data_IF_961193978613
#
_entry.id   IF_961193978613
#
_cell.length_a   1.000
_cell.length_b   1.000
_cell.length_c   1.000
_cell.angle_alpha   90.00
_cell.angle_beta   90.00
_cell.angle_gamma   90.00
#
_symmetry.space_group_name_H-M   'P 1'
#
loop_
_entity.id
_entity.type
_entity.pdbx_description
1 polymer ?
#
# COMPACT_ATOMS: atom_id res chain seq x y z
N UNK A 1 40.74 -30.14 -19.86
CA UNK A 1 39.85 -29.07 -19.60
C UNK A 1 38.68 -29.81 -18.55
N UNK A 2 38.94 -29.33 -17.22
CA UNK A 2 37.98 -30.34 -16.00
C UNK A 2 37.26 -29.62 -15.47
N UNK A 3 35.97 -30.74 -15.48
CA UNK A 3 34.98 -30.86 -15.01
C UNK A 3 34.88 -30.36 -13.69
N UNK A 4 34.87 -29.43 -13.22
CA UNK A 4 35.13 -29.03 -11.82
C UNK A 4 33.33 -29.10 -11.51
N UNK A 5 33.18 -30.50 -11.31
CA UNK A 5 31.94 -31.37 -10.45
C UNK A 5 32.08 -31.02 -8.88
N UNK A 6 31.73 -30.68 -8.16
CA UNK A 6 32.34 -30.33 -6.72
C UNK A 6 30.95 -29.81 -5.84
N UNK A 7 30.07 -30.85 -5.57
CA UNK A 7 29.37 -30.59 -4.15
C UNK A 7 29.83 -30.55 -3.15
N UNK A 8 30.15 -29.19 -2.46
CA UNK A 8 30.71 -29.02 -1.21
C UNK A 8 30.08 -28.77 -0.31
N UNK A 9 29.70 -29.64 0.95
CA UNK A 9 29.32 -29.56 1.92
C UNK A 9 29.07 -27.82 2.25
N UNK A 10 30.03 -27.43 2.21
CA UNK A 10 30.33 -25.79 2.38
C UNK A 10 29.10 -24.57 1.94
N UNK A 11 29.06 -24.84 0.35
CA UNK A 11 28.52 -24.26 -0.18
C UNK A 11 26.59 -24.51 -0.15
N UNK A 12 26.11 -26.15 0.34
CA UNK A 12 24.84 -26.49 0.97
C UNK A 12 24.77 -25.63 2.17
N UNK A 13 25.90 -25.48 3.23
CA UNK A 13 25.78 -24.73 4.63
C UNK A 13 25.48 -23.33 4.29
N UNK A 14 26.26 -22.46 3.05
CA UNK A 14 26.16 -20.75 2.78
C UNK A 14 24.61 -21.08 2.27
N UNK A 15 24.52 -21.66 1.39
CA UNK A 15 22.63 -21.25 0.75
C UNK A 15 21.67 -21.65 2.21
N UNK A 16 22.08 -22.98 2.73
CA UNK A 16 21.11 -22.55 3.73
C UNK A 16 20.98 -21.88 4.96
N UNK A 17 22.20 -21.01 5.28
CA UNK A 17 22.23 -19.90 6.01
C UNK A 17 21.73 -18.28 5.40
N UNK A 18 22.48 -18.30 4.09
CA UNK A 18 21.35 -17.45 3.37
C UNK A 18 19.97 -17.73 3.38
N UNK A 19 19.20 -18.70 2.75
CA UNK A 19 18.37 -18.85 2.55
C UNK A 19 17.46 -18.76 4.21
N UNK A 20 17.77 -19.27 5.24
CA UNK A 20 17.42 -18.93 6.18
C UNK A 20 17.23 -17.33 6.82
N UNK A 21 18.38 -16.32 6.36
CA UNK A 21 18.21 -15.28 7.09
C UNK A 21 17.21 -14.32 6.31
N UNK A 22 17.04 -14.75 4.77
CA UNK A 22 16.61 -14.19 3.62
C UNK A 22 15.15 -14.40 4.03
N UNK A 23 14.31 -15.68 4.05
CA UNK A 23 13.44 -16.23 5.36
C UNK A 23 12.97 -15.09 6.31
N UNK A 24 13.89 -14.97 7.16
CA UNK A 24 13.62 -14.14 8.25
C UNK A 24 13.61 -12.66 8.22
N UNK A 25 14.36 -12.37 7.19
CA UNK A 25 14.22 -10.87 6.45
C UNK A 25 13.11 -10.66 5.97
N UNK A 26 12.35 -11.45 4.99
CA UNK A 26 11.36 -11.55 4.25
C UNK A 26 10.12 -11.52 5.21
N UNK A 27 10.53 -12.22 6.75
CA UNK A 27 9.06 -12.38 7.43
C UNK A 27 9.44 -11.21 8.24
N UNK A 28 10.23 -10.33 8.65
CA UNK A 28 10.57 -9.47 9.65
C UNK A 28 9.70 -8.23 8.53
N UNK A 29 10.40 -7.85 7.18
CA UNK A 29 9.60 -6.98 6.14
C UNK A 29 8.12 -7.46 6.48
N UNK A 30 7.79 -8.50 6.60
CA UNK A 30 5.61 -8.29 6.34
C UNK A 30 5.39 -8.22 7.52
N UNK A 31 5.52 -8.47 8.93
CA UNK A 31 5.45 -8.19 10.51
C UNK A 31 4.95 -6.29 10.60
N UNK A 32 5.98 -6.04 10.32
CA UNK A 32 6.09 -4.00 10.03
C UNK A 32 4.87 -3.43 9.77
N UNK A 33 4.61 -2.62 10.60
CA UNK A 33 3.55 -1.87 10.77
C UNK A 33 3.64 -0.85 9.36
N UNK A 34 2.91 -0.71 8.46
CA UNK A 34 2.45 0.06 7.51
C UNK A 34 1.57 0.97 6.93
N UNK A 35 1.81 1.85 6.74
CA UNK A 35 0.68 3.10 6.17
C UNK A 35 0.50 3.03 4.15
N UNK A 36 -0.36 2.64 3.73
CA UNK A 36 -0.42 2.73 2.32
C UNK A 36 -0.68 4.09 1.87
N UNK A 37 -0.54 4.91 0.84
CA UNK A 37 -1.08 6.24 0.61
C UNK A 37 -1.51 5.45 -0.69
N UNK A 38 -2.49 5.73 -0.95
CA UNK A 38 -3.10 5.60 -2.44
C UNK A 38 -3.82 6.75 -2.98
N UNK A 39 -3.63 7.35 -4.03
CA UNK A 39 -4.07 8.69 -4.47
C UNK A 39 -5.24 8.62 -4.92
N UNK A 40 -6.00 7.58 -5.46
CA UNK A 40 -7.74 6.79 -5.73
C UNK A 40 -7.91 5.67 -5.11
N UNK A 41 -9.55 5.58 -5.03
CA UNK A 41 -9.40 4.47 -4.55
C UNK A 41 -9.93 2.94 -5.09
N UNK A 42 -8.51 2.29 -5.34
CA UNK A 42 -8.32 1.18 -6.38
C UNK A 42 -6.30 1.00 -5.88
N UNK A 43 -5.94 2.19 -6.58
CA UNK A 43 -4.43 2.02 -6.32
C UNK A 43 -4.00 0.97 -5.64
N UNK A 44 -4.31 0.94 -4.35
CA UNK A 44 -3.76 0.31 -3.26
C UNK A 44 -3.93 -0.84 -3.24
N UNK A 45 -5.04 -1.59 -3.95
CA UNK A 45 -5.35 -2.95 -4.39
C UNK A 45 -4.84 -3.15 -5.77
N UNK A 46 -4.46 -2.42 -6.40
CA UNK A 46 -3.69 -2.55 -7.63
C UNK A 46 -2.25 -2.55 -8.02
N UNK A 47 -1.89 -1.77 -6.73
CA UNK A 47 -0.63 -1.58 -6.67
C UNK A 47 0.28 -2.27 -5.61
N UNK A 48 -0.34 -2.53 -4.65
CA UNK A 48 0.37 -3.45 -3.95
C UNK A 48 -0.54 -4.37 -3.41
N UNK A 49 -1.81 -5.09 -3.24
CA UNK A 49 -3.06 -5.99 -2.62
C UNK A 49 -2.64 -6.87 -2.19
N UNK A 50 -1.47 -7.39 -3.20
CA UNK A 50 -1.25 -8.83 -3.02
C UNK A 50 0.10 -8.60 -1.44
N UNK A 51 0.93 -7.81 -1.54
CA UNK A 51 1.46 -7.06 -0.38
C UNK A 51 0.88 -7.28 0.79
N UNK A 52 -0.07 -5.95 0.62
CA UNK A 52 -0.96 -6.28 1.81
C UNK A 52 -1.57 -7.35 2.36
N UNK A 53 -2.12 -8.59 1.53
CA UNK A 53 -2.69 -9.17 2.16
C UNK A 53 -1.66 -10.37 2.75
N UNK A 54 -0.37 -10.04 2.07
CA UNK A 54 0.56 -11.16 3.27
C UNK A 54 1.12 -10.21 4.49
N UNK A 55 1.06 -9.61 4.28
CA UNK A 55 1.42 -8.54 6.07
C UNK A 55 0.00 -8.41 6.63
N UNK A 56 -0.96 -8.29 6.37
CA UNK A 56 -2.51 -8.51 7.35
C UNK A 56 -2.21 -10.18 7.58
N UNK A 57 -1.94 -11.40 6.91
CA UNK A 57 -1.82 -13.01 6.64
C UNK A 57 -0.55 -12.91 8.44
N UNK A 58 0.51 -11.87 7.97
CA UNK A 58 1.81 -12.42 9.09
C UNK A 58 1.52 -11.20 9.88
N UNK A 59 -0.02 -10.69 10.73
CA UNK A 59 -0.53 -9.50 11.42
C UNK A 59 0.28 -8.57 11.85
N UNK A 60 0.66 -8.07 11.01
CA UNK A 60 0.76 -6.06 10.30
C UNK A 60 0.05 -5.51 10.99
N UNK A 61 0.49 -4.55 11.50
CA UNK A 61 -1.02 -3.29 11.66
C UNK A 61 -0.76 -2.32 10.23
N UNK A 62 -1.49 -3.05 9.30
CA UNK A 62 -1.29 -1.88 8.23
C UNK A 62 -2.77 -1.29 7.73
N UNK A 63 -2.43 0.39 7.37
CA UNK A 63 -3.56 1.35 7.30
C UNK A 63 -3.52 1.93 5.95
N UNK A 64 -4.71 2.04 5.56
CA UNK A 64 -4.71 2.53 3.27
C UNK A 64 -5.00 3.96 3.93
N UNK A 65 -4.73 5.26 3.57
CA UNK A 65 -4.76 6.37 3.44
C UNK A 65 -4.99 6.31 1.89
N UNK A 66 -6.58 7.13 1.42
CA UNK A 66 -7.09 7.61 0.06
C UNK A 66 -6.92 9.04 0.23
N UNK A 67 -6.11 9.46 -0.62
CA UNK A 67 -5.86 10.55 -0.78
C UNK A 67 -6.84 11.49 -1.41
N UNK A 68 -7.63 11.00 -2.71
CA UNK A 68 -8.59 11.65 -3.24
C UNK A 68 -10.11 11.06 -2.73
N UNK A 69 -11.52 11.40 -3.35
CA UNK A 69 -12.20 10.96 -3.53
C UNK A 69 -12.73 10.75 -4.62
N UNK A 70 -12.04 10.35 -5.96
CA UNK A 70 -12.00 9.46 -6.92
C UNK A 70 -13.53 9.99 -7.37
N UNK A 71 -13.63 10.77 -7.47
CA UNK A 71 -15.48 11.22 -7.60
C UNK A 71 -15.53 12.09 -9.60
N UNK A 72 -13.85 12.17 -10.00
CA UNK A 72 -14.10 12.20 -11.66
C UNK A 72 -13.97 11.81 -12.66
N UNK A 73 -13.74 10.22 -12.32
CA UNK A 73 -13.33 8.77 -13.07
C UNK A 73 -14.20 9.00 -14.05
N UNK A 74 -15.31 8.79 -13.60
CA UNK A 74 -16.94 8.06 -14.57
C UNK A 74 -17.76 9.65 -14.47
N UNK A 75 -17.50 10.63 -14.92
CA UNK A 75 -18.15 12.04 -14.73
C UNK A 75 -19.79 11.84 -15.67
N UNK A 76 -19.11 11.18 -16.48
CA UNK A 76 -20.38 10.93 -17.51
C UNK A 76 -21.36 10.27 -17.72
N UNK A 77 -20.82 9.06 -16.71
CA UNK A 77 -22.66 7.99 -16.51
C UNK A 77 -22.92 9.13 -15.47
N UNK A 78 -22.77 9.28 -14.25
CA UNK A 78 -23.01 9.89 -12.84
C UNK A 78 -22.86 11.06 -12.00
N UNK A 79 -23.36 11.99 -11.57
CA UNK A 79 -22.84 12.99 -10.48
C UNK A 79 -21.88 12.71 -9.81
N UNK A 80 -20.78 13.39 -9.27
CA UNK A 80 -19.64 13.13 -8.64
C UNK A 80 -19.96 12.95 -7.52
N UNK A 81 -20.75 13.41 -6.30
CA UNK A 81 -21.40 13.67 -4.98
C UNK A 81 -22.04 11.99 -4.95
N UNK A 82 -22.44 11.44 -6.08
CA UNK A 82 -22.53 10.13 -6.18
C UNK A 82 -21.77 8.83 -6.50
N UNK A 83 -21.00 9.22 -7.19
CA UNK A 83 -19.60 8.84 -7.75
C UNK A 83 -18.70 8.66 -5.99
N UNK A 84 -18.50 9.37 -5.83
CA UNK A 84 -17.89 9.61 -4.34
C UNK A 84 -18.38 8.59 -3.17
N UNK A 85 -19.98 8.63 -3.28
CA UNK A 85 -20.45 7.46 -2.45
C UNK A 85 -19.94 6.20 -2.69
N UNK A 86 -20.22 5.68 -3.85
CA UNK A 86 -19.82 4.46 -4.27
C UNK A 86 -18.45 4.21 -4.16
N UNK A 87 -17.59 4.88 -5.02
CA UNK A 87 -15.88 4.77 -4.72
C UNK A 87 -16.13 4.42 -3.28
N UNK A 88 -16.39 5.73 -2.24
CA UNK A 88 -15.49 5.26 -0.68
C UNK A 88 -16.40 3.82 -0.26
N UNK A 89 -17.37 3.32 -0.52
CA UNK A 89 -18.06 1.84 -0.41
C UNK A 89 -17.28 0.91 -1.36
N UNK A 90 -16.88 0.86 -1.87
CA UNK A 90 -16.10 -0.34 -2.96
C UNK A 90 -14.49 -0.30 -1.97
N UNK A 91 -13.94 0.69 -1.53
CA UNK A 91 -12.77 1.24 -0.89
C UNK A 91 -12.89 0.61 0.06
N UNK A 92 -13.96 0.47 0.68
CA UNK A 92 -13.94 -0.15 2.17
C UNK A 92 -14.18 -1.78 2.24
N UNK A 93 -14.88 -2.28 0.97
CA UNK A 93 -15.06 -3.35 0.85
C UNK A 93 -14.12 -4.07 0.25
N UNK A 94 -13.26 -3.26 -0.44
CA UNK A 94 -12.05 -3.96 -1.23
C UNK A 94 -10.89 -4.37 -0.17
N UNK A 95 -10.82 -2.83 1.11
CA UNK A 95 -10.00 -3.38 1.80
C UNK A 95 -10.18 -4.20 2.95
N UNK A 96 -11.82 -4.50 3.05
CA UNK A 96 -11.99 -6.04 4.23
C UNK A 96 -11.67 -7.11 2.93
N UNK A 97 -11.54 -7.24 2.07
CA UNK A 97 -10.62 -8.37 1.17
C UNK A 97 -9.46 -8.39 1.04
N UNK A 98 -8.96 -7.46 1.32
CA UNK A 98 -7.76 -7.18 1.79
C UNK A 98 -7.10 -7.61 3.27
N UNK A 99 -8.04 -7.65 4.23
CA UNK A 99 -7.78 -8.11 5.43
C UNK A 99 -7.87 -6.97 6.32
N UNK A 100 -7.95 -5.77 5.60
CA UNK A 100 -7.68 -4.42 6.52
C UNK A 100 -9.02 -4.10 7.18
N UNK A 101 -9.61 -3.59 8.18
CA UNK A 101 -10.31 -3.42 9.07
C UNK A 101 -11.00 -1.83 8.49
N UNK A 102 -12.16 -1.49 8.78
CA UNK A 102 -12.89 -0.13 8.18
C UNK A 102 -12.59 0.89 9.01
N UNK A 103 -11.97 0.40 10.60
CA UNK A 103 -11.23 1.70 11.33
C UNK A 103 -10.03 1.67 11.08
N UNK A 104 -9.49 1.05 9.99
CA UNK A 104 -7.84 1.22 9.49
C UNK A 104 -8.47 1.80 8.18
N UNK A 105 -9.10 2.18 7.48
CA UNK A 105 -9.29 3.25 6.13
C UNK A 105 -9.35 4.57 6.86
N UNK A 106 -8.43 5.25 5.31
CA UNK A 106 -8.51 6.92 6.36
C UNK A 106 -8.94 7.43 4.88
N UNK A 107 -9.98 8.68 4.94
CA UNK A 107 -10.20 8.93 3.40
C UNK A 107 -9.60 10.61 3.97
N UNK A 108 -8.76 11.08 3.41
CA UNK A 108 -8.66 12.36 2.68
C UNK A 108 -9.40 13.27 2.43
N UNK A 109 -10.25 12.61 1.75
CA UNK A 109 -11.58 13.59 0.91
C UNK A 109 -11.01 14.78 -0.03
N UNK A 110 -9.88 14.88 -0.03
CA UNK A 110 -9.56 15.43 -1.69
C UNK A 110 -10.35 15.40 -2.80
N UNK A 111 -10.64 16.37 -3.13
CA UNK A 111 -11.78 15.95 -4.87
C UNK A 111 -10.65 15.68 -6.17
N UNK A 112 -10.88 14.64 -6.42
CA UNK A 112 -10.30 13.57 -7.33
C UNK A 112 -9.95 15.16 -8.75
N UNK A 113 -8.42 14.86 -9.05
CA UNK A 113 -8.11 15.41 -10.07
C UNK A 113 -7.44 17.15 -9.74
N UNK A 114 -7.72 17.57 -8.29
CA UNK A 114 -7.09 18.70 -7.51
C UNK A 114 -6.43 18.22 -6.07
N UNK A 115 -5.37 17.53 -5.98
CA UNK A 115 -4.67 17.07 -5.45
C UNK A 115 -3.45 18.32 -5.20
N UNK A 116 -2.97 18.32 -6.49
CA UNK A 116 -1.62 19.60 -6.47
C UNK A 116 -2.40 20.87 -6.21
N UNK A 117 -3.54 21.19 -6.46
CA UNK A 117 -4.19 22.92 -5.70
C UNK A 117 -4.26 22.66 -4.27
N UNK A 118 -4.54 21.57 -3.16
CA UNK A 118 -4.71 21.43 -2.15
C UNK A 118 -3.55 20.54 -1.58
N UNK A 119 -2.15 20.79 -2.24
CA UNK A 119 -0.55 20.43 -1.55
C UNK A 119 -0.37 20.54 0.04
N UNK A 120 -0.51 21.63 0.21
CA UNK A 120 0.12 22.38 1.83
C UNK A 120 -1.39 21.40 2.42
N UNK A 121 -2.88 21.58 2.35
CA UNK A 121 -3.86 21.39 3.35
C UNK A 121 -3.23 19.67 3.07
N UNK A 122 -3.32 18.77 2.37
CA UNK A 122 -3.13 17.93 2.24
C UNK A 122 -1.83 17.13 2.77
N UNK A 123 -0.81 17.69 2.73
CA UNK A 123 0.55 17.55 3.49
C UNK A 123 0.68 17.17 4.66
N UNK A 124 -0.44 18.67 5.38
CA UNK A 124 -0.55 18.48 6.86
C UNK A 124 -1.16 17.37 7.56
N UNK A 125 -2.00 16.97 6.91
CA UNK A 125 -2.57 15.68 6.91
C UNK A 125 -2.15 14.38 7.09
N UNK A 126 -1.18 14.24 5.77
CA UNK A 126 -0.28 13.44 5.58
C UNK A 126 0.81 13.37 7.29
N UNK A 127 1.41 14.55 7.64
CA UNK A 127 1.76 14.61 8.82
C UNK A 127 1.59 14.22 9.61
N UNK A 128 0.21 14.87 10.00
CA UNK A 128 -0.78 14.81 11.05
C UNK A 128 -1.16 12.81 11.51
N UNK A 129 -1.34 12.13 10.49
CA UNK A 129 -1.06 10.69 10.09
C UNK A 129 -0.09 10.18 10.44
N UNK A 130 0.65 10.31 9.55
CA UNK A 130 1.75 9.69 9.64
C UNK A 130 3.01 9.81 11.72
N UNK A 131 2.80 10.61 12.08
CA UNK A 131 2.75 11.11 13.63
C UNK A 131 2.03 10.42 14.43
N UNK A 132 0.56 10.31 14.09
CA UNK A 132 -0.17 9.64 14.79
C UNK A 132 -0.10 7.86 14.92
N UNK A 133 0.20 7.42 13.84
CA UNK A 133 0.41 6.00 13.47
C UNK A 133 2.09 5.43 14.00
N UNK A 134 2.88 6.44 13.72
CA UNK A 134 4.39 5.87 13.88
C UNK A 134 4.85 4.49 12.92
N UNK A 135 4.39 4.68 11.88
CA UNK A 135 4.41 3.12 11.01
C UNK A 135 5.70 2.84 11.12
N UNK A 136 6.51 1.54 10.56
CA UNK A 136 7.80 1.26 10.09
C UNK A 136 7.95 1.22 8.36
N UNK A 137 7.16 1.44 7.82
CA UNK A 137 7.03 1.72 6.34
C UNK A 137 5.71 2.27 5.71
N UNK A 138 6.30 2.56 4.65
CA UNK A 138 5.18 3.71 3.89
C UNK A 138 5.16 2.78 2.13
N UNK A 139 3.88 2.94 2.08
CA UNK A 139 3.86 2.31 0.78
C UNK A 139 3.71 4.04 -0.02
N UNK A 140 3.84 4.35 -1.21
CA UNK A 140 3.35 5.72 -2.48
C UNK A 140 3.32 4.92 -3.66
N UNK A 141 2.46 5.43 -4.36
CA UNK A 141 3.09 5.57 -5.83
C UNK A 141 4.27 5.48 -6.37
N UNK A 142 4.94 5.16 -7.54
CA UNK A 142 5.85 5.47 -7.82
C UNK A 142 6.13 6.87 -8.54
N UNK A 143 7.18 7.90 -7.90
CA UNK A 143 7.25 9.37 -8.38
C UNK A 143 7.15 9.27 -10.39
N UNK A 144 7.64 8.75 -10.81
CA UNK A 144 6.81 9.05 -12.56
C UNK A 144 5.90 8.89 -12.38
N UNK A 145 4.90 8.22 -11.86
CA UNK A 145 3.73 7.78 -12.37
C UNK A 145 3.06 8.68 -13.25
N UNK A 146 2.38 8.60 -14.36
CA UNK A 146 1.67 9.75 -15.07
C UNK A 146 0.53 10.50 -14.68
N UNK A 147 -0.02 10.50 -13.60
CA UNK A 147 -1.19 10.82 -13.03
C UNK A 147 -0.73 12.09 -12.18
N UNK A 148 -1.59 13.45 -12.34
CA UNK A 148 -1.21 14.05 -11.34
C UNK A 148 -1.36 14.39 -10.01
N UNK A 149 -1.90 13.57 -9.43
CA UNK A 149 -2.61 13.09 -8.11
C UNK A 149 -1.71 11.66 -7.08
#
# INVERSE_FOLDING_TARGET
MGNLSLKTPGRWLYKALMDSSMIQYEKYNLERSTLVFSPHPDDETLGCGGTIIRKKQAGADVKIVFMTDGSTSHSHLMPANKLKAIRASEALAAAQKLGVEASDVIFLEVKDGTLANHQDAASKRVVEIILKYLPEEIFIPYYQDGISD
#
